data_IF_732223421899
#
_entry.id   IF_732223421899
#
_cell.length_a   1.000
_cell.length_b   1.000
_cell.length_c   1.000
_cell.angle_alpha   90.00
_cell.angle_beta   90.00
_cell.angle_gamma   90.00
#
_symmetry.space_group_name_H-M   'P 1'
#
loop_
_entity.id
_entity.type
_entity.pdbx_description
1 polymer ?
#
# COMPACT_ATOMS: atom_id res chain seq x y z
N UNK A 1 8.44 6.43 3.60
CA UNK A 1 8.37 6.22 2.33
C UNK A 1 8.75 6.37 1.26
N UNK A 2 10.46 7.18 1.34
CA UNK A 2 11.13 6.89 0.05
C UNK A 2 11.63 4.93 0.06
N UNK A 3 11.41 4.36 1.08
CA UNK A 3 11.82 2.93 0.34
C UNK A 3 10.63 2.27 -0.01
N UNK A 4 9.53 2.70 -0.07
CA UNK A 4 7.92 2.54 -0.60
C UNK A 4 8.12 3.08 -2.07
N UNK A 5 8.64 4.25 -2.44
CA UNK A 5 8.75 4.67 -4.13
C UNK A 5 10.02 3.98 -4.55
N UNK A 6 11.09 3.75 -4.32
CA UNK A 6 12.26 2.82 -4.38
C UNK A 6 11.48 1.42 -5.12
N UNK A 7 10.90 0.77 -4.04
CA UNK A 7 9.77 -0.58 -4.47
C UNK A 7 9.27 -0.37 -5.47
N UNK A 8 8.12 0.78 -5.71
CA UNK A 8 7.40 1.24 -7.06
C UNK A 8 8.13 1.02 -7.90
N UNK A 9 9.23 1.86 -7.82
CA UNK A 9 10.11 1.68 -9.19
C UNK A 9 10.47 0.31 -9.72
N UNK A 10 10.57 -0.75 -8.85
CA UNK A 10 10.69 -1.95 -9.40
C UNK A 10 9.54 -2.66 -10.17
N UNK A 11 8.50 -2.08 -10.37
CA UNK A 11 7.10 -2.63 -10.70
C UNK A 11 7.51 -2.18 -13.10
N UNK A 12 7.51 -3.47 -13.21
CA UNK A 12 7.61 -3.02 -14.91
C UNK A 12 6.38 -3.80 -15.77
N UNK A 13 5.71 -2.77 -16.55
CA UNK A 13 4.72 -3.36 -17.37
C UNK A 13 3.60 -3.20 -16.37
N UNK A 14 3.62 -2.65 -15.49
CA UNK A 14 2.88 -2.62 -14.15
C UNK A 14 2.24 -1.18 -13.83
N UNK A 15 0.86 -0.91 -13.21
CA UNK A 15 1.13 0.24 -12.41
C UNK A 15 1.65 0.77 -11.22
N UNK A 16 2.73 1.35 -11.32
CA UNK A 16 4.08 1.99 -10.31
C UNK A 16 3.31 2.31 -8.93
N UNK A 17 3.08 1.10 -7.69
CA UNK A 17 3.14 1.30 -6.56
C UNK A 17 3.65 0.61 -5.78
N UNK A 18 4.51 0.90 -4.93
CA UNK A 18 4.92 0.48 -3.91
C UNK A 18 4.37 0.62 -1.93
N UNK A 19 4.97 -0.71 -1.65
CA UNK A 19 4.42 -0.65 -0.23
C UNK A 19 5.36 -1.37 0.49
N UNK A 20 5.71 -1.06 1.68
CA UNK A 20 6.45 -1.44 2.83
C UNK A 20 5.72 -1.39 3.71
N UNK A 21 5.79 -2.66 4.95
CA UNK A 21 5.52 -2.41 6.36
C UNK A 21 6.66 -2.31 7.55
N UNK A 22 7.05 -2.05 8.31
CA UNK A 22 7.74 -1.31 9.01
C UNK A 22 7.42 -1.39 10.67
N UNK A 23 8.35 -2.49 11.09
CA UNK A 23 7.71 -2.34 12.88
C UNK A 23 9.23 -1.97 13.32
N UNK A 24 8.90 -1.24 14.50
CA UNK A 24 9.87 -0.41 15.34
C UNK A 24 10.74 0.26 14.81
N UNK A 25 10.17 1.11 13.62
CA UNK A 25 11.45 1.41 12.47
C UNK A 25 12.27 0.49 11.59
N UNK A 26 12.22 -0.71 11.80
CA UNK A 26 12.73 -1.51 10.85
C UNK A 26 11.66 -1.60 9.76
N UNK A 27 11.84 -1.86 8.48
CA UNK A 27 11.31 -2.80 7.41
C UNK A 27 11.30 -3.69 7.34
N UNK A 28 10.04 -4.22 7.53
CA UNK A 28 10.03 -5.63 7.66
C UNK A 28 9.50 -6.32 5.96
N UNK A 29 8.87 -5.46 5.87
CA UNK A 29 8.73 -6.28 4.25
C UNK A 29 8.80 -4.99 3.08
N UNK A 30 8.95 -5.45 1.86
CA UNK A 30 8.40 -4.01 0.58
C UNK A 30 8.29 -5.20 -0.64
N UNK A 31 7.39 -4.60 -1.25
CA UNK A 31 6.89 -4.89 -2.48
C UNK A 31 6.21 -4.35 -3.55
N UNK A 32 6.54 -4.28 -4.87
CA UNK A 32 5.22 -3.39 -5.89
C UNK A 32 4.43 -4.33 -6.49
N UNK A 33 3.81 -3.82 -7.26
CA UNK A 33 2.19 -4.01 -7.96
C UNK A 33 3.14 -4.93 -9.01
N UNK A 34 2.43 -6.74 -8.78
CA UNK A 34 2.79 -7.26 -9.84
C UNK A 34 1.58 -8.46 -10.41
N UNK A 35 0.38 -7.63 -10.27
CA UNK A 35 -0.62 -8.19 -11.34
C UNK A 35 -0.22 -8.50 -12.52
N UNK A 36 0.34 -8.13 -13.19
CA UNK A 36 0.43 -8.66 -14.79
C UNK A 36 1.50 -9.75 -14.63
N UNK A 37 2.80 -9.72 -13.45
CA UNK A 37 3.64 -10.62 -13.72
C UNK A 37 3.36 -12.20 -13.14
N UNK A 38 2.22 -12.05 -11.79
CA UNK A 38 1.88 -13.49 -11.55
C UNK A 38 0.67 -13.26 -12.24
N UNK A 39 0.13 -12.67 -12.61
CA UNK A 39 -1.63 -13.04 -13.33
C UNK A 39 -2.20 -13.59 -12.22
N UNK A 40 -2.31 -12.13 -11.17
CA UNK A 40 -3.30 -12.61 -10.11
C UNK A 40 -3.48 -10.96 -9.82
N UNK A 41 -5.32 -10.71 -9.84
CA UNK A 41 -5.76 -9.15 -9.78
C UNK A 41 -5.44 -9.39 -8.29
N UNK A 42 -5.16 -10.24 -7.17
CA UNK A 42 -4.99 -9.41 -5.52
C UNK A 42 -3.31 -9.15 -5.28
N UNK A 43 -2.56 -9.38 -6.49
CA UNK A 43 -0.92 -9.16 -6.30
C UNK A 43 -0.58 -7.55 -6.45
N UNK A 44 -1.64 -6.73 -5.91
CA UNK A 44 -1.11 -5.58 -5.68
C UNK A 44 -0.14 -5.30 -4.29
N UNK A 45 0.54 -4.36 -4.82
CA UNK A 45 2.01 -4.10 -3.69
C UNK A 45 1.32 -4.36 -2.40
N UNK A 46 0.46 -3.87 -1.62
CA UNK A 46 -0.21 -3.58 -0.29
C UNK A 46 -0.26 -5.24 0.21
N UNK A 47 -1.14 -6.10 -0.29
CA UNK A 47 -1.25 -7.55 -0.43
C UNK A 47 0.07 -7.88 -0.15
N UNK A 48 1.06 -8.12 -1.56
CA UNK A 48 1.89 -8.58 -1.20
C UNK A 48 2.61 -8.09 -0.47
N UNK A 49 3.04 -6.98 0.44
CA UNK A 49 3.84 -6.39 1.45
C UNK A 49 3.12 -6.77 3.11
N UNK A 50 2.35 -6.86 2.84
CA UNK A 50 0.95 -7.61 3.90
C UNK A 50 1.39 -9.17 4.15
N UNK A 51 1.48 -9.83 3.37
CA UNK A 51 1.77 -11.50 3.27
C UNK A 51 3.71 -11.36 3.60
N UNK A 52 4.49 -11.04 3.04
CA UNK A 52 5.58 -11.46 3.56
C UNK A 52 5.84 -10.88 4.53
N UNK A 53 5.32 -10.16 5.36
CA UNK A 53 5.60 -9.17 6.68
C UNK A 53 4.92 -10.00 7.94
N UNK A 54 3.27 -11.08 7.56
CA UNK A 54 3.01 -11.94 8.37
C UNK A 54 3.64 -13.47 8.12
N UNK A 55 4.68 -13.61 6.99
CA UNK A 55 5.43 -14.79 7.03
C UNK A 55 6.79 -14.92 7.45
N UNK A 56 7.19 -13.23 7.87
CA UNK A 56 8.64 -13.11 8.62
C UNK A 56 8.24 -13.16 10.28
N UNK A 57 7.11 -12.36 10.41
CA UNK A 57 6.51 -12.35 12.04
C UNK A 57 6.00 -13.62 12.47
N UNK A 58 5.77 -14.81 11.37
CA UNK A 58 5.10 -15.64 12.13
C UNK A 58 3.59 -15.86 12.10
N UNK A 59 2.81 -14.27 11.63
CA UNK A 59 1.44 -14.52 12.39
C UNK A 59 0.52 -13.38 11.47
N UNK A 60 -0.54 -13.43 11.53
CA UNK A 60 -1.39 -12.56 10.43
C UNK A 60 -1.70 -11.24 10.88
N UNK A 61 -1.65 -11.64 12.13
CA UNK A 61 -1.49 -9.96 13.22
C UNK A 61 -0.45 -8.91 13.18
N UNK A 62 -0.75 -8.13 12.42
CA UNK A 62 0.81 -6.71 12.25
C UNK A 62 0.39 -5.90 13.33
N UNK A 63 -0.19 -5.70 14.40
CA UNK A 63 -0.48 -4.87 15.76
C UNK A 63 0.58 -3.60 16.03
N UNK A 64 1.81 -4.39 15.99
CA UNK A 64 2.92 -3.29 16.31
C UNK A 64 3.71 -2.90 14.74
N UNK A 65 2.60 -3.05 13.28
CA UNK A 65 3.30 -2.57 12.57
C UNK A 65 2.96 -1.53 11.86
N UNK A 66 2.94 -0.78 10.84
CA UNK A 66 3.04 0.39 10.25
C UNK A 66 3.19 0.04 8.96
N UNK A 67 2.18 0.72 7.99
CA UNK A 67 2.68 0.38 6.25
C UNK A 67 2.46 1.97 5.70
N UNK A 68 4.10 1.84 4.74
CA UNK A 68 4.08 3.10 3.90
C UNK A 68 3.52 2.57 2.17
N UNK A 69 2.59 3.36 1.73
CA UNK A 69 2.54 3.17 0.40
C UNK A 69 2.40 4.40 -0.39
N UNK A 70 2.38 4.13 -1.79
CA UNK A 70 2.88 5.42 -2.61
C UNK A 70 1.48 5.82 -3.37
N UNK A 71 0.25 4.85 -3.27
CA UNK A 71 -1.52 4.90 -3.73
C UNK A 71 -1.90 4.91 -2.59
N UNK A 72 -3.23 5.56 -2.21
CA UNK A 72 -4.10 5.15 -1.72
C UNK A 72 -4.54 4.33 -1.73
N UNK A 73 -5.20 3.09 -0.75
CA UNK A 73 -5.26 1.73 -1.03
C UNK A 73 -6.61 1.46 -1.11
N UNK A 74 -6.91 0.47 -1.98
CA UNK A 74 -8.26 0.52 -3.10
C UNK A 74 -9.17 -0.76 -2.18
N UNK A 75 -9.92 -0.49 -2.49
CA UNK A 75 -11.38 -1.30 -1.26
C UNK A 75 -10.27 -2.79 -0.83
N UNK A 76 -9.96 -3.48 -1.57
CA UNK A 76 -9.63 -5.01 -1.27
C UNK A 76 -8.32 -4.76 -0.35
N UNK A 77 -7.61 -3.65 -0.53
CA UNK A 77 -6.42 -3.45 -0.33
C UNK A 77 -6.36 -3.10 1.17
N UNK A 78 -7.62 -1.99 1.43
CA UNK A 78 -7.40 -1.06 2.37
C UNK A 78 -8.24 -2.14 3.64
N UNK A 79 -9.65 -2.64 3.49
CA UNK A 79 -9.91 -3.98 3.99
C UNK A 79 -8.91 -5.21 4.71
N UNK A 80 -7.90 -5.28 3.72
CA UNK A 80 -6.86 -6.20 4.28
C UNK A 80 -6.02 -5.64 5.21
N UNK A 81 -5.74 -4.46 4.73
CA UNK A 81 -4.86 -3.61 6.10
C UNK A 81 -6.01 -3.14 7.57
N UNK A 82 -7.17 -3.38 7.50
CA UNK A 82 -7.93 -3.12 8.82
C UNK A 82 -7.74 -4.47 9.43
N UNK A 83 -8.15 -5.54 8.27
CA UNK A 83 -8.01 -7.28 9.09
C UNK A 83 -6.89 -7.31 9.70
N UNK A 84 -5.79 -6.87 8.84
CA UNK A 84 -4.30 -7.43 9.35
C UNK A 84 -4.15 -6.99 10.75
N UNK A 85 -4.53 -5.69 11.42
CA UNK A 85 -4.51 -5.39 12.05
C UNK A 85 -3.32 -4.01 12.49
N UNK A 86 -2.99 -3.82 11.14
CA UNK A 86 -2.27 -2.39 10.86
C UNK A 86 -2.56 -1.51 12.17
N UNK A 87 -1.56 -0.96 12.94
CA UNK A 87 -1.99 0.53 13.55
C UNK A 87 -1.66 1.58 12.80
N UNK A 88 -1.23 1.66 11.84
CA UNK A 88 -1.41 2.87 10.93
C UNK A 88 -0.88 2.94 9.82
N UNK A 89 -1.40 3.37 8.58
CA UNK A 89 -0.83 3.73 7.42
C UNK A 89 -0.96 5.11 6.67
N UNK A 90 0.19 5.45 6.09
CA UNK A 90 1.01 6.17 5.66
C UNK A 90 0.89 6.20 3.87
N UNK A 91 -0.13 7.03 3.32
CA UNK A 91 0.00 6.98 1.80
C UNK A 91 0.64 8.06 1.10
N UNK A 92 1.18 8.03 -0.40
CA UNK A 92 1.55 9.64 -0.90
C UNK A 92 0.68 9.70 -1.67
N UNK A 93 0.32 9.69 -2.61
CA UNK A 93 -0.94 10.39 -3.89
C UNK A 93 -2.57 9.59 -3.32
N UNK A 94 -3.10 10.49 -3.21
CA UNK A 94 -4.83 10.25 -3.17
C UNK A 94 -5.64 9.82 -4.41
N UNK A 95 -6.45 8.68 -3.97
CA UNK A 95 -6.91 8.10 -5.39
C UNK A 95 -8.36 8.73 -5.21
N UNK A 96 -8.97 9.16 -5.84
CA UNK A 96 -10.29 9.73 -6.17
C UNK A 96 -11.53 8.94 -6.80
N UNK A 97 -10.90 8.15 -7.34
CA UNK A 97 -11.95 6.82 -8.02
C UNK A 97 -11.73 5.94 -7.16
N UNK A 98 -10.98 5.47 -6.76
CA UNK A 98 -10.77 4.09 -6.13
C UNK A 98 -10.25 3.41 -4.64
N UNK A 99 -9.92 5.00 -4.03
CA UNK A 99 -8.77 5.30 -2.84
C UNK A 99 -10.43 4.61 -1.52
N UNK A 100 -10.01 4.08 -0.35
CA UNK A 100 -11.00 3.46 0.21
C UNK A 100 -10.50 4.11 1.62
N UNK A 101 -9.80 4.74 1.81
CA UNK A 101 -9.31 5.23 3.02
C UNK A 101 -9.51 7.00 3.35
N UNK A 102 -11.24 7.11 2.40
CA UNK A 102 -10.91 8.40 2.86
C UNK A 102 -11.53 9.68 1.53
N UNK A 103 -10.86 8.89 0.34
CA UNK A 103 -11.27 9.72 -0.85
C UNK A 103 -12.36 9.31 -1.74
N UNK A 104 -12.68 7.92 -2.22
CA UNK A 104 -13.93 7.59 -2.86
C UNK A 104 -14.92 6.87 -2.12
N UNK A 105 -14.00 6.28 -1.17
CA UNK A 105 -15.41 5.45 0.32
C UNK A 105 -13.59 5.54 1.46
N UNK A 106 -14.13 5.52 2.65
CA UNK A 106 -13.70 5.06 3.68
C UNK A 106 -13.93 3.74 4.42
N UNK A 107 -13.13 2.67 4.46
CA UNK A 107 -13.92 1.22 4.84
C UNK A 107 -13.65 1.23 6.66
N UNK A 108 -12.99 2.21 6.80
CA UNK A 108 -13.00 2.49 8.42
C UNK A 108 -14.62 2.23 9.17
N UNK A 109 -15.21 3.04 8.36
CA UNK A 109 -17.01 3.41 8.52
C UNK A 109 -17.83 1.80 8.80
N UNK A 110 -17.21 0.65 8.24
CA UNK A 110 -17.94 -0.24 7.95
C UNK A 110 -17.69 -1.22 9.68
N UNK A 111 -16.76 -0.61 10.41
CA UNK A 111 -16.08 -1.46 11.31
C UNK A 111 -15.68 -0.30 12.58
N UNK A 112 -14.95 -0.47 14.08
CA UNK A 112 -14.71 0.25 14.75
C UNK A 112 -13.29 0.14 14.60
N UNK A 113 -12.54 0.25 13.05
CA UNK A 113 -11.70 -0.16 13.36
C UNK A 113 -10.66 0.91 13.78
N UNK A 114 -9.62 1.02 14.72
CA UNK A 114 -8.24 2.08 15.37
C UNK A 114 -7.93 2.12 14.34
N UNK A 115 -7.48 1.83 13.32
CA UNK A 115 -6.37 2.15 11.94
C UNK A 115 -6.26 3.70 12.16
N UNK A 116 -4.54 4.37 12.12
CA UNK A 116 -4.66 5.66 12.01
C UNK A 116 -4.32 5.95 10.77
N UNK A 117 -4.43 6.86 10.00
CA UNK A 117 -4.39 6.97 8.17
C UNK A 117 -3.64 8.28 8.05
N UNK A 118 -2.82 8.44 7.20
CA UNK A 118 -2.07 9.85 7.02
C UNK A 118 -2.09 9.87 5.64
N UNK A 119 -2.52 10.90 4.67
CA UNK A 119 -2.33 10.65 3.71
C UNK A 119 -1.23 12.18 3.12
N UNK A 120 -0.90 12.29 1.75
CA UNK A 120 -0.54 12.94 1.31
C UNK A 120 0.87 12.71 1.57
N UNK A 121 1.80 11.83 2.02
CA UNK A 121 2.99 11.82 2.37
C UNK A 121 3.91 11.65 1.22
N UNK A 122 4.38 12.99 1.07
CA UNK A 122 5.51 13.01 -0.07
C UNK A 122 4.51 12.59 -0.86
N UNK A 123 3.53 13.58 -1.48
CA UNK A 123 2.64 13.41 -2.52
C UNK A 123 3.03 13.65 -3.38
N UNK A 124 4.11 14.74 -3.56
CA UNK A 124 4.32 15.28 -4.86
C UNK A 124 5.47 14.30 -6.07
N UNK A 125 6.00 13.84 -5.56
CA UNK A 125 7.20 12.51 -5.74
C UNK A 125 6.19 11.38 -6.18
N UNK A 126 5.16 10.93 -5.35
CA UNK A 126 4.06 9.78 -5.60
C UNK A 126 3.17 10.07 -6.70
N UNK A 127 2.88 11.24 -7.41
CA UNK A 127 2.14 11.90 -7.74
C UNK A 127 3.10 11.83 -9.39
N UNK A 128 3.95 12.20 -9.13
CA UNK A 128 5.51 11.96 -10.19
C UNK A 128 5.46 11.15 -10.89
N UNK A 129 5.75 9.84 -9.70
CA UNK A 129 5.74 8.55 -10.27
C UNK A 129 4.58 7.77 -10.98
N UNK A 130 3.48 7.91 -10.91
CA UNK A 130 2.37 7.43 -11.13
C UNK A 130 1.94 8.15 -12.68
N UNK A 131 2.29 9.11 -12.91
CA UNK A 131 2.35 10.40 -14.06
C UNK A 131 3.36 9.21 -15.37
N UNK A 132 4.52 9.37 -14.65
CA UNK A 132 5.35 8.83 -15.16
C UNK A 132 5.05 6.97 -15.99
N UNK A 133 4.67 6.33 -14.66
CA UNK A 133 4.41 5.56 -15.53
C UNK A 133 3.20 5.58 -16.12
N UNK A 134 2.19 6.03 -16.57
CA UNK A 134 0.95 5.73 -16.89
C UNK A 134 1.25 6.39 -18.31
N UNK A 135 2.61 6.89 -18.28
CA UNK A 135 2.84 7.12 -19.67
C UNK A 135 3.87 6.44 -20.24
N UNK A 136 4.34 5.50 -19.67
CA UNK A 136 5.01 4.21 -20.13
C UNK A 136 4.07 3.58 -20.60
N UNK A 137 2.94 3.52 -19.98
CA UNK A 137 2.06 2.02 -20.26
C UNK A 137 1.06 2.54 -21.33
N UNK A 138 0.79 3.37 -22.08
CA UNK A 138 0.13 4.14 -23.46
C UNK A 138 1.03 2.99 -24.44
#
# INVERSE_FOLDING_TARGET
MHRAIEAAKSAKSEISVGAVVVKNGTVISSACNRKEALQDVTAHAEILAIREAAKKLGGWRLEDCEMYVTLEPCPMCAWAIIQSRLKAVYFGSYDKNYGALGSAADLRTLTASKLKVYGGIMEEECDKLLEECFKELR
#
